data_IF_876715503790
#
_entry.id   IF_876715503790
#
_cell.length_a   1.000
_cell.length_b   1.000
_cell.length_c   1.000
_cell.angle_alpha   90.00
_cell.angle_beta   90.00
_cell.angle_gamma   90.00
#
_symmetry.space_group_name_H-M   'P 1'
#
loop_
_entity.id
_entity.type
_entity.pdbx_description
1 polymer ?
#
# COMPACT_ATOMS: atom_id res chain seq x y z
N UNK A 1 -48.29 -31.70 -5.16
CA UNK A 1 -47.19 -32.41 -6.10
C UNK A 1 -47.58 -31.48 -7.67
N UNK A 2 -46.61 -30.60 -7.73
CA UNK A 2 -46.75 -30.30 -9.14
C UNK A 2 -45.28 -30.40 -9.76
N UNK A 3 -45.53 -31.57 -10.67
CA UNK A 3 -44.48 -31.77 -11.27
C UNK A 3 -43.21 -30.93 -12.23
N UNK A 4 -41.92 -30.72 -12.36
CA UNK A 4 -41.25 -29.55 -12.81
C UNK A 4 -41.02 -30.58 -14.20
N UNK A 5 -41.62 -30.19 -14.97
CA UNK A 5 -41.42 -30.34 -16.66
C UNK A 5 -40.02 -29.79 -16.66
N UNK A 6 -39.34 -30.94 -16.69
CA UNK A 6 -37.77 -30.11 -17.96
C UNK A 6 -37.77 -29.99 -18.93
N UNK A 7 -38.60 -28.96 -19.70
CA UNK A 7 -38.47 -28.91 -21.37
C UNK A 7 -36.89 -29.28 -21.88
N UNK A 8 -36.66 -29.80 -22.20
CA UNK A 8 -35.46 -30.44 -23.14
C UNK A 8 -35.75 -29.12 -24.05
N UNK A 9 -34.79 -28.75 -24.15
CA UNK A 9 -34.27 -27.45 -25.65
C UNK A 9 -33.67 -28.23 -26.63
N UNK A 10 -34.45 -28.22 -27.83
CA UNK A 10 -34.03 -28.95 -29.43
C UNK A 10 -32.50 -27.92 -29.29
N UNK A 11 -31.46 -28.29 -29.37
CA UNK A 11 -30.15 -28.68 -29.99
C UNK A 11 -29.90 -27.59 -30.83
N UNK A 12 -31.08 -27.67 -31.49
CA UNK A 12 -30.82 -27.23 -33.19
C UNK A 12 -31.16 -26.05 -33.54
N UNK A 13 -31.79 -25.34 -32.43
CA UNK A 13 -32.08 -23.70 -33.19
C UNK A 13 -30.85 -22.87 -32.20
N UNK A 14 -29.96 -23.27 -31.82
CA UNK A 14 -28.56 -22.65 -31.07
C UNK A 14 -27.88 -22.17 -31.80
N UNK A 15 -27.90 -22.28 -33.42
CA UNK A 15 -27.05 -21.34 -34.55
C UNK A 15 -27.55 -20.30 -35.09
N UNK A 16 -29.11 -19.83 -34.85
CA UNK A 16 -29.41 -18.94 -36.09
C UNK A 16 -29.67 -17.81 -35.01
N UNK A 17 -29.75 -16.37 -35.55
CA UNK A 17 -29.92 -14.89 -34.85
C UNK A 17 -31.25 -15.07 -34.12
N UNK A 18 -31.47 -14.81 -33.21
CA UNK A 18 -32.55 -14.26 -32.68
C UNK A 18 -33.01 -13.12 -32.45
N UNK A 19 -32.77 -12.07 -33.41
CA UNK A 19 -33.62 -11.36 -33.69
C UNK A 19 -33.92 -11.21 -35.37
N UNK A 20 -33.04 -11.78 -36.11
CA UNK A 20 -33.86 -12.09 -37.82
C UNK A 20 -34.58 -13.05 -37.81
N UNK A 21 -34.06 -14.40 -37.26
CA UNK A 21 -34.34 -15.73 -37.11
C UNK A 21 -33.90 -16.16 -38.54
N UNK A 22 -33.61 -15.92 -39.49
CA UNK A 22 -33.04 -16.10 -40.60
C UNK A 22 -31.54 -16.76 -40.86
N UNK A 23 -30.79 -16.36 -40.20
CA UNK A 23 -29.28 -16.39 -40.63
C UNK A 23 -28.40 -17.03 -39.41
N UNK A 24 -27.32 -17.61 -39.59
CA UNK A 24 -26.44 -18.24 -38.75
C UNK A 24 -25.63 -16.67 -38.15
N UNK A 25 -25.88 -16.81 -36.20
CA UNK A 25 -25.40 -16.29 -35.45
C UNK A 25 -23.60 -15.65 -35.81
N UNK A 26 -23.57 -14.24 -35.83
CA UNK A 26 -21.80 -13.94 -36.11
C UNK A 26 -21.23 -13.52 -34.04
N UNK A 27 -22.22 -12.83 -33.76
CA UNK A 27 -22.42 -11.98 -32.79
C UNK A 27 -23.13 -12.42 -31.73
N UNK A 28 -22.60 -12.41 -30.32
CA UNK A 28 -22.95 -12.43 -28.70
C UNK A 28 -22.69 -10.88 -28.03
N UNK A 29 -24.05 -10.71 -27.66
CA UNK A 29 -24.13 -9.51 -27.14
C UNK A 29 -23.44 -9.84 -25.35
N UNK A 30 -22.08 -9.29 -25.21
CA UNK A 30 -21.52 -9.48 -23.57
C UNK A 30 -22.76 -9.32 -22.38
N UNK A 31 -23.44 -8.31 -22.53
CA UNK A 31 -24.28 -7.99 -21.28
C UNK A 31 -25.47 -9.16 -21.13
N UNK A 32 -26.26 -9.37 -22.03
CA UNK A 32 -27.67 -10.22 -22.60
C UNK A 32 -27.60 -11.68 -22.82
N UNK A 33 -26.24 -11.98 -23.97
CA UNK A 33 -25.97 -12.99 -24.54
C UNK A 33 -26.94 -13.46 -25.67
N UNK A 34 -27.46 -12.28 -26.15
CA UNK A 34 -28.59 -12.56 -27.44
C UNK A 34 -27.74 -12.76 -28.40
N UNK A 35 -28.09 -13.97 -29.37
CA UNK A 35 -26.52 -13.78 -30.61
C UNK A 35 -27.49 -13.22 -32.03
N UNK A 36 -26.43 -13.15 -32.38
CA UNK A 36 -26.97 -11.84 -33.84
C UNK A 36 -25.87 -12.20 -34.73
N UNK A 37 -26.90 -12.04 -36.23
CA UNK A 37 -25.87 -12.56 -37.35
C UNK A 37 -24.84 -11.25 -37.93
N UNK A 38 -25.44 -10.16 -37.95
CA UNK A 38 -25.20 -8.60 -38.44
C UNK A 38 -25.32 -7.25 -37.74
N UNK A 39 -24.54 -6.29 -37.96
CA UNK A 39 -24.68 -5.13 -37.35
C UNK A 39 -25.61 -4.66 -37.14
N UNK A 40 -26.87 -4.94 -38.09
CA UNK A 40 -28.00 -4.24 -38.53
C UNK A 40 -29.32 -4.87 -36.99
N UNK A 41 -28.95 -6.41 -37.11
CA UNK A 41 -29.21 -6.94 -35.90
C UNK A 41 -28.78 -6.94 -34.16
N UNK A 42 -27.85 -6.52 -34.16
CA UNK A 42 -27.22 -5.96 -33.20
C UNK A 42 -27.61 -4.44 -33.10
N UNK A 43 -27.87 -3.74 -34.09
CA UNK A 43 -28.55 -2.01 -33.36
C UNK A 43 -29.82 -2.34 -33.08
N UNK A 44 -30.90 -3.26 -34.09
CA UNK A 44 -32.11 -3.78 -33.33
C UNK A 44 -32.31 -4.61 -32.20
N UNK A 45 -31.46 -5.16 -31.80
CA UNK A 45 -31.07 -5.86 -30.45
C UNK A 45 -30.85 -4.55 -28.93
N UNK A 46 -30.43 -3.77 -29.65
CA UNK A 46 -29.84 -3.12 -28.78
C UNK A 46 -31.11 -2.08 -28.47
N UNK A 47 -31.75 -1.50 -29.51
CA UNK A 47 -32.90 -0.54 -29.86
C UNK A 47 -33.88 -1.34 -28.85
N UNK A 48 -34.57 -2.78 -29.50
CA UNK A 48 -35.73 -3.22 -29.07
C UNK A 48 -35.34 -3.09 -27.55
N UNK A 49 -34.38 -4.05 -26.97
CA UNK A 49 -34.43 -4.77 -25.27
C UNK A 49 -33.25 -3.77 -24.88
N UNK A 50 -33.30 -2.52 -25.18
CA UNK A 50 -32.95 -1.08 -24.52
C UNK A 50 -31.51 -1.45 -23.66
N UNK A 51 -30.79 -2.43 -24.38
CA UNK A 51 -29.62 -3.00 -24.12
C UNK A 51 -27.99 -2.32 -24.44
N UNK A 52 -27.34 -1.65 -23.59
CA UNK A 52 -25.91 -0.92 -24.12
C UNK A 52 -24.98 -1.69 -24.78
N UNK A 53 -25.02 -2.71 -24.59
CA UNK A 53 -23.92 -3.99 -24.98
C UNK A 53 -22.94 -4.19 -23.90
N UNK A 54 -22.72 -3.30 -23.16
CA UNK A 54 -21.69 -3.41 -22.20
C UNK A 54 -21.97 -4.61 -20.74
N UNK A 55 -20.98 -5.26 -20.67
CA UNK A 55 -20.85 -6.72 -19.75
C UNK A 55 -20.57 -5.69 -18.60
N UNK A 56 -21.82 -6.22 -17.80
CA UNK A 56 -21.59 -6.32 -16.60
C UNK A 56 -20.65 -6.89 -15.34
N UNK A 57 -19.48 -5.89 -15.22
CA UNK A 57 -18.06 -6.64 -14.40
C UNK A 57 -18.63 -6.97 -13.16
N UNK A 58 -19.40 -6.72 -12.30
CA UNK A 58 -19.69 -6.99 -11.25
C UNK A 58 -21.18 -7.61 -10.66
N UNK A 59 -21.79 -7.93 -11.45
CA UNK A 59 -22.76 -9.28 -11.64
C UNK A 59 -22.40 -10.03 -10.39
N UNK A 60 -23.55 -9.91 -9.18
CA UNK A 60 -23.47 -10.64 -8.23
C UNK A 60 -23.52 -12.36 -8.31
N UNK A 61 -23.07 -13.26 -7.86
CA UNK A 61 -23.12 -14.64 -8.45
C UNK A 61 -23.77 -14.98 -7.06
N UNK A 62 -24.87 -15.17 -7.08
CA UNK A 62 -25.99 -15.49 -5.68
C UNK A 62 -26.16 -17.17 -5.47
N UNK A 63 -25.93 -18.45 -5.71
CA UNK A 63 -26.28 -19.28 -6.32
C UNK A 63 -24.46 -20.24 -6.56
N UNK A 64 -24.32 -20.75 -5.53
CA UNK A 64 -22.87 -21.92 -6.14
C UNK A 64 -23.23 -22.72 -7.19
N UNK A 65 -24.25 -23.08 -7.68
CA UNK A 65 -24.27 -24.14 -9.35
C UNK A 65 -24.19 -22.86 -10.65
N UNK A 66 -24.23 -21.28 -10.09
CA UNK A 66 -23.72 -20.48 -10.85
C UNK A 66 -22.77 -20.41 -11.44
N UNK A 67 -21.61 -20.44 -10.63
CA UNK A 67 -20.29 -20.99 -10.45
C UNK A 67 -19.49 -21.89 -11.47
N UNK A 68 -19.25 -21.61 -12.67
CA UNK A 68 -18.94 -22.25 -13.44
C UNK A 68 -17.73 -21.79 -14.49
N UNK A 69 -16.83 -22.88 -15.23
CA UNK A 69 -15.74 -22.30 -15.39
C UNK A 69 -15.65 -21.49 -16.32
N UNK A 70 -16.50 -20.76 -17.31
CA UNK A 70 -16.70 -19.67 -17.71
C UNK A 70 -16.81 -18.43 -16.67
N UNK A 71 -17.33 -18.76 -16.07
CA UNK A 71 -17.21 -17.82 -15.00
C UNK A 71 -16.06 -17.59 -14.35
N UNK A 72 -15.23 -18.63 -14.30
CA UNK A 72 -13.93 -18.38 -13.08
C UNK A 72 -12.81 -18.02 -14.38
N UNK A 73 -12.81 -17.93 -15.63
CA UNK A 73 -11.54 -17.89 -16.54
C UNK A 73 -12.31 -16.56 -16.89
N UNK A 74 -14.01 -16.31 -17.07
CA UNK A 74 -14.08 -14.32 -17.42
C UNK A 74 -13.68 -13.65 -15.96
N UNK A 75 -13.37 -14.13 -14.52
CA UNK A 75 -13.48 -13.36 -13.02
C UNK A 75 -11.40 -13.19 -13.26
N UNK A 76 -10.90 -14.74 -13.74
CA UNK A 76 -9.31 -14.36 -13.97
C UNK A 76 -8.99 -13.34 -15.00
N UNK A 77 -9.58 -13.33 -16.00
CA UNK A 77 -9.34 -12.48 -17.00
C UNK A 77 -9.40 -10.88 -16.32
N UNK A 78 -10.40 -10.93 -15.93
CA UNK A 78 -10.87 -9.49 -15.18
C UNK A 78 -9.75 -9.31 -14.43
N UNK A 79 -9.25 -9.75 -13.65
CA UNK A 79 -8.16 -9.65 -12.41
C UNK A 79 -6.41 -9.74 -13.10
N UNK A 80 -6.70 -10.46 -13.91
CA UNK A 80 -5.31 -10.20 -14.78
C UNK A 80 -5.61 -9.08 -15.27
N UNK A 81 -6.49 -7.93 -16.21
CA UNK A 81 -6.51 -7.23 -16.63
C UNK A 81 -6.37 -5.96 -15.65
N UNK A 82 -7.11 -5.93 -14.63
CA UNK A 82 -6.54 -5.08 -13.48
C UNK A 82 -5.83 -4.72 -12.67
N UNK A 83 -4.56 -5.69 -12.87
CA UNK A 83 -3.20 -6.02 -12.18
C UNK A 83 -2.84 -5.62 -13.26
N UNK A 84 -2.16 -5.40 -14.78
CA UNK A 84 -1.87 -5.01 -15.60
C UNK A 84 -2.28 -3.50 -15.29
N UNK A 85 -3.37 -2.94 -15.37
CA UNK A 85 -3.63 -1.38 -15.12
C UNK A 85 -2.89 -0.87 -14.19
N UNK A 86 -3.09 -1.32 -13.18
CA UNK A 86 -2.29 -1.43 -12.19
C UNK A 86 -1.17 -1.29 -11.96
N UNK A 87 -0.32 -2.09 -12.22
CA UNK A 87 1.06 -2.36 -13.17
C UNK A 87 1.66 -1.02 -14.05
N UNK A 88 0.53 -0.78 -15.06
CA UNK A 88 0.94 0.40 -15.85
C UNK A 88 0.91 1.74 -15.63
N UNK A 89 -0.08 2.03 -14.63
CA UNK A 89 -0.52 3.12 -13.59
C UNK A 89 1.23 3.16 -12.71
N UNK A 90 1.25 2.05 -12.00
CA UNK A 90 3.07 2.78 -11.39
C UNK A 90 3.69 2.83 -11.87
N UNK A 91 4.01 2.15 -13.32
CA UNK A 91 5.14 2.88 -14.12
C UNK A 91 4.76 4.09 -14.30
N UNK A 92 3.81 4.56 -14.52
CA UNK A 92 3.19 5.88 -14.98
C UNK A 92 3.94 7.04 -13.84
N UNK A 93 3.26 6.51 -12.67
CA UNK A 93 3.80 7.09 -11.61
C UNK A 93 5.37 7.00 -11.06
N UNK A 94 6.21 5.88 -11.23
CA UNK A 94 7.42 5.86 -11.05
C UNK A 94 8.34 6.75 -11.95
N UNK A 95 7.76 6.93 -13.47
CA UNK A 95 8.19 7.51 -14.40
C UNK A 95 8.13 9.21 -14.38
N UNK A 96 6.75 9.55 -13.96
CA UNK A 96 7.33 10.82 -13.47
C UNK A 96 7.46 11.33 -12.32
N UNK A 97 7.35 10.55 -10.90
CA UNK A 97 8.61 10.51 -9.99
C UNK A 97 9.69 10.55 -10.73
N UNK A 98 10.52 9.50 -11.08
CA UNK A 98 11.72 10.30 -11.85
C UNK A 98 12.11 11.11 -12.31
N UNK A 99 11.28 11.70 -13.51
CA UNK A 99 11.77 12.83 -13.92
C UNK A 99 11.48 13.82 -13.04
N UNK A 100 10.56 13.99 -12.11
CA UNK A 100 10.70 14.85 -11.00
C UNK A 100 11.96 14.85 -9.92
N UNK A 101 12.46 13.58 -9.84
CA UNK A 101 13.73 13.02 -8.68
C UNK A 101 14.75 13.01 -9.85
N UNK A 102 15.10 13.03 -11.22
CA UNK A 102 15.92 13.16 -12.03
C UNK A 102 16.29 14.35 -12.12
N UNK A 103 15.47 15.62 -12.13
CA UNK A 103 16.08 17.18 -11.43
C UNK A 103 16.25 17.47 -10.11
N UNK A 104 16.54 16.39 -9.20
CA UNK A 104 16.44 16.46 -7.81
C UNK A 104 17.98 15.77 -7.52
N UNK A 105 19.29 16.07 -7.89
CA UNK A 105 20.56 16.21 -7.15
C UNK A 105 20.64 15.56 -6.15
N UNK A 106 20.14 16.40 -4.97
CA UNK A 106 20.00 16.58 -3.65
C UNK A 106 19.20 14.49 -3.39
N UNK A 107 18.06 14.59 -3.28
CA UNK A 107 17.66 13.22 -3.44
C UNK A 107 18.26 12.67 -3.86
N UNK A 108 19.07 12.23 -4.90
CA UNK A 108 19.74 11.24 -5.89
C UNK A 108 21.31 10.86 -4.61
N UNK A 109 21.66 11.89 -4.07
CA UNK A 109 22.41 11.96 -3.67
C UNK A 109 22.33 11.07 -1.77
N UNK A 110 20.88 12.16 -1.35
CA UNK A 110 20.72 11.46 -0.31
C UNK A 110 20.87 9.67 -0.16
N UNK A 111 19.50 9.11 -1.00
CA UNK A 111 19.76 8.20 -1.02
C UNK A 111 21.35 6.68 -1.38
N UNK A 112 22.28 8.05 -2.00
CA UNK A 112 23.09 6.87 -2.37
C UNK A 112 24.31 7.29 -0.85
N UNK A 113 24.41 8.17 -0.41
CA UNK A 113 24.72 8.85 0.89
C UNK A 113 24.44 7.36 2.04
N UNK A 114 22.74 7.15 2.00
CA UNK A 114 22.25 6.69 3.10
C UNK A 114 22.80 5.04 2.89
N UNK A 115 22.43 4.32 1.43
CA UNK A 115 22.99 3.20 0.74
C UNK A 115 24.69 2.54 1.60
N UNK A 116 25.30 3.83 0.98
CA UNK A 116 26.97 3.60 0.84
C UNK A 116 27.39 3.72 2.30
N UNK A 117 26.51 4.53 2.97
CA UNK A 117 27.43 4.81 4.32
C UNK A 117 26.80 3.97 5.61
N UNK A 118 26.11 4.01 5.32
CA UNK A 118 24.62 3.83 6.15
C UNK A 118 23.75 2.18 5.95
N UNK A 119 24.18 1.46 4.85
CA UNK A 119 23.60 0.25 4.19
C UNK A 119 21.92 0.59 4.69
N UNK A 120 21.43 1.67 4.59
CA UNK A 120 19.89 1.86 4.55
C UNK A 120 19.69 1.70 3.15
N UNK A 121 18.58 0.96 2.70
CA UNK A 121 17.69 1.43 2.07
C UNK A 121 16.18 2.30 1.95
N UNK A 122 16.55 3.67 1.12
CA UNK A 122 15.75 4.70 1.70
C UNK A 122 14.71 4.45 0.54
N UNK A 123 13.44 4.77 0.89
CA UNK A 123 12.24 5.12 0.05
C UNK A 123 11.73 5.96 -0.05
N UNK A 124 11.09 6.58 -1.25
CA UNK A 124 10.39 8.28 -0.68
C UNK A 124 9.14 7.87 -1.53
N UNK A 125 7.41 8.13 -0.84
CA UNK A 125 6.77 8.12 -1.23
C UNK A 125 6.33 9.25 -2.47
N UNK A 126 5.60 9.06 -3.87
CA UNK A 126 5.77 9.98 -4.62
C UNK A 126 4.80 11.37 -3.73
N UNK A 127 5.73 12.45 -4.02
CA UNK A 127 5.64 13.90 -3.73
C UNK A 127 3.79 14.60 -3.74
N UNK A 128 2.60 13.61 -4.60
CA UNK A 128 1.21 13.91 -4.44
C UNK A 128 0.99 13.92 -2.73
N UNK A 129 1.73 12.66 -2.16
CA UNK A 129 0.90 11.80 -0.54
C UNK A 129 1.54 13.67 0.44
N UNK A 130 0.86 13.97 1.35
CA UNK A 130 0.90 14.29 2.46
C UNK A 130 2.06 14.41 3.43
N UNK A 131 2.36 13.25 3.07
CA UNK A 131 3.32 12.61 4.04
C UNK A 131 5.03 13.02 3.54
N UNK A 132 4.76 12.84 2.29
CA UNK A 132 6.02 13.47 1.62
C UNK A 132 6.31 14.91 1.94
N UNK A 133 5.05 16.11 2.39
CA UNK A 133 5.23 17.16 2.56
C UNK A 133 6.08 17.79 4.42
N UNK A 134 5.87 16.63 5.33
CA UNK A 134 6.55 16.14 6.48
C UNK A 134 7.93 16.02 6.28
N UNK A 135 8.25 15.54 4.64
CA UNK A 135 9.62 14.84 5.24
C UNK A 135 10.67 16.22 4.86
N UNK A 136 11.48 15.77 5.77
CA UNK A 136 12.33 17.25 5.78
C UNK A 136 13.84 16.56 5.91
N UNK A 137 14.24 15.39 5.25
CA UNK A 137 14.96 14.59 5.79
C UNK A 137 16.50 15.32 4.60
N UNK A 138 17.61 15.46 5.30
CA UNK A 138 18.61 15.59 4.16
C UNK A 138 20.22 15.21 4.54
N UNK A 139 20.99 15.64 3.42
CA UNK A 139 22.31 15.13 4.31
C UNK A 139 23.54 15.92 3.84
N UNK A 140 24.52 16.58 5.07
CA UNK A 140 25.37 17.18 4.77
C UNK A 140 26.49 16.15 3.92
N UNK A 141 26.74 16.34 2.53
CA UNK A 141 27.74 15.73 1.59
C UNK A 141 28.90 15.74 1.95
N UNK A 142 29.56 16.71 2.49
CA UNK A 142 30.89 17.41 3.17
C UNK A 142 31.29 16.12 4.20
N UNK A 143 30.69 15.94 5.27
CA UNK A 143 30.75 15.35 6.52
C UNK A 143 29.97 14.16 6.50
N UNK A 144 29.15 14.14 5.43
CA UNK A 144 28.68 12.42 5.49
C UNK A 144 27.48 11.81 6.46
N UNK A 145 26.86 13.37 7.29
CA UNK A 145 26.15 13.10 7.91
C UNK A 145 24.40 13.01 7.41
N UNK A 146 23.77 12.68 7.79
CA UNK A 146 22.08 12.33 7.71
C UNK A 146 21.49 13.01 9.08
N UNK A 147 20.55 13.63 8.69
CA UNK A 147 19.34 14.22 9.22
C UNK A 147 18.11 14.10 9.47
N UNK A 148 17.35 12.94 10.16
CA UNK A 148 16.37 12.61 9.70
C UNK A 148 14.91 13.61 10.56
N UNK A 149 14.22 13.37 9.85
CA UNK A 149 12.69 13.81 10.88
C UNK A 149 12.24 12.44 10.99
N UNK A 150 11.83 12.15 12.12
CA UNK A 150 11.73 11.10 13.54
C UNK A 150 10.06 11.01 13.29
N UNK A 151 9.14 9.83 13.25
CA UNK A 151 8.35 10.00 13.58
C UNK A 151 7.95 8.72 14.97
N UNK A 152 7.26 9.21 15.68
CA UNK A 152 7.14 8.46 17.32
C UNK A 152 5.58 8.21 17.28
N UNK A 153 5.13 6.47 17.58
CA UNK A 153 3.84 6.11 17.11
C UNK A 153 3.84 5.49 18.69
N UNK A 154 2.61 6.47 19.44
CA UNK A 154 1.92 5.77 21.03
C UNK A 154 1.14 4.87 20.40
N UNK A 155 1.36 3.80 21.00
CA UNK A 155 0.35 2.85 20.63
C UNK A 155 -0.90 2.67 21.40
N UNK A 156 -0.50 2.46 22.44
CA UNK A 156 -1.88 2.86 23.34
C UNK A 156 -2.62 3.95 23.11
N UNK A 157 -2.22 4.97 23.28
CA UNK A 157 -2.89 6.10 23.38
C UNK A 157 -3.48 6.68 21.56
N UNK A 158 -3.15 5.61 20.54
CA UNK A 158 -2.71 6.42 19.49
C UNK A 158 -2.53 7.61 18.84
N UNK A 159 -1.67 8.16 19.67
CA UNK A 159 -0.38 9.43 19.64
C UNK A 159 0.34 9.37 18.27
N UNK A 160 0.30 9.83 17.45
CA UNK A 160 1.09 10.14 16.23
C UNK A 160 2.08 11.61 16.58
N UNK A 161 3.66 11.13 16.81
CA UNK A 161 4.39 12.60 16.82
C UNK A 161 5.51 12.60 15.42
N UNK A 162 5.24 13.72 14.76
CA UNK A 162 6.48 14.05 14.02
C UNK A 162 7.05 15.52 14.50
N UNK A 163 8.08 15.48 14.41
CA UNK A 163 8.95 16.78 14.82
C UNK A 163 9.46 17.92 13.54
N UNK A 164 8.05 18.95 13.75
CA UNK A 164 7.98 19.77 12.55
C UNK A 164 9.50 20.44 12.31
N UNK A 165 10.12 21.30 13.03
CA UNK A 165 11.42 22.09 12.48
C UNK A 165 12.80 21.38 13.12
N UNK A 166 12.62 20.01 13.85
CA UNK A 166 13.99 19.22 14.01
C UNK A 166 14.09 18.17 13.27
N UNK A 167 15.30 18.16 12.45
CA UNK A 167 15.94 16.69 12.21
C UNK A 167 17.26 16.40 12.94
N UNK A 168 16.95 15.22 13.04
CA UNK A 168 18.32 14.63 14.31
C UNK A 168 19.45 13.83 13.57
N UNK A 169 20.69 14.05 13.91
CA UNK A 169 22.18 13.44 13.36
C UNK A 169 21.82 12.13 13.55
N UNK A 170 22.31 11.03 12.33
CA UNK A 170 22.24 9.78 12.58
C UNK A 170 23.41 9.21 13.73
N UNK A 171 24.75 10.59 14.18
CA UNK A 171 26.14 10.23 14.56
C UNK A 171 26.07 10.83 15.95
N UNK A 172 25.37 11.68 16.07
CA UNK A 172 24.81 12.46 17.49
C UNK A 172 24.13 11.84 18.58
N UNK A 173 22.50 11.43 17.74
CA UNK A 173 21.61 11.10 18.36
C UNK A 173 21.31 9.67 18.78
N UNK A 174 20.72 9.24 19.56
CA UNK A 174 19.88 8.21 20.23
C UNK A 174 18.39 7.87 20.30
N UNK A 175 17.95 7.23 20.58
CA UNK A 175 16.14 7.22 21.04
C UNK A 175 16.04 7.73 22.41
N UNK A 176 17.00 7.43 23.45
CA UNK A 176 16.45 8.56 24.90
C UNK A 176 16.90 10.03 24.58
N UNK A 177 17.80 10.50 23.90
CA UNK A 177 17.77 11.95 23.79
C UNK A 177 16.91 12.74 22.85
N UNK A 178 16.19 11.81 21.78
CA UNK A 178 14.84 12.72 21.22
C UNK A 178 14.26 12.40 22.25
N UNK A 179 13.70 11.34 22.74
CA UNK A 179 12.81 11.29 23.94
C UNK A 179 13.26 12.93 24.78
N UNK A 180 14.40 12.72 25.75
CA UNK A 180 14.74 14.29 26.15
C UNK A 180 14.41 14.93 25.31
N UNK A 181 14.96 15.18 23.99
CA UNK A 181 14.09 16.62 23.55
C UNK A 181 13.02 16.70 23.25
N UNK A 182 12.31 15.69 23.24
CA UNK A 182 10.30 15.77 23.07
C UNK A 182 10.20 16.40 24.62
N UNK A 183 10.69 16.00 25.76
CA UNK A 183 10.29 16.50 26.75
C UNK A 183 10.77 18.28 27.08
N UNK A 184 11.88 18.43 26.56
CA UNK A 184 12.17 19.98 26.56
C UNK A 184 11.79 21.00 25.85
N UNK A 185 11.44 20.13 24.10
CA UNK A 185 10.74 20.72 23.46
C UNK A 185 9.07 21.02 23.00
N UNK A 186 8.75 21.46 23.48
CA UNK A 186 7.32 21.42 23.33
C UNK A 186 6.01 22.14 22.51
N UNK A 187 7.39 23.15 22.25
CA UNK A 187 7.22 24.15 21.10
C UNK A 187 7.33 22.92 19.54
N UNK A 188 7.82 22.19 19.57
CA UNK A 188 7.87 21.58 18.54
C UNK A 188 6.94 19.95 17.97
N UNK A 189 5.52 20.12 18.89
CA UNK A 189 5.05 19.04 18.98
C UNK A 189 4.02 19.55 17.56
N UNK A 190 3.43 18.00 17.19
CA UNK A 190 2.85 18.20 16.13
C UNK A 190 1.02 17.85 17.25
N UNK A 191 1.40 17.13 18.20
CA UNK A 191 -0.22 16.01 18.35
C UNK A 191 0.23 16.91 20.14
N UNK A 192 -0.34 17.73 20.84
CA UNK A 192 -0.53 18.28 22.19
C UNK A 192 -1.11 17.43 23.26
N UNK A 193 -1.60 16.18 22.33
CA UNK A 193 -2.37 15.18 24.08
C UNK A 193 -0.90 14.23 24.01
N UNK A 194 0.07 14.58 23.23
CA UNK A 194 1.12 13.53 23.99
C UNK A 194 1.66 14.53 25.41
N UNK A 195 1.75 15.84 25.34
CA UNK A 195 1.86 16.30 26.95
C UNK A 195 1.23 15.74 28.30
N UNK A 196 0.38 14.90 28.31
CA UNK A 196 0.26 14.09 29.10
C UNK A 196 0.63 13.04 29.07
N UNK A 197 1.60 12.43 28.27
CA UNK A 197 2.77 11.27 28.17
C UNK A 197 3.99 11.54 28.98
N UNK A 198 4.52 12.79 28.54
CA UNK A 198 5.45 13.88 28.75
C UNK A 198 5.73 14.20 29.42
N UNK A 199 4.91 14.71 30.35
CA UNK A 199 4.65 15.46 31.85
C UNK A 199 5.22 14.89 32.93
N UNK A 200 5.58 13.56 32.73
CA UNK A 200 6.67 12.88 34.15
C UNK A 200 7.98 12.74 33.57
N UNK A 201 9.15 13.12 34.19
CA UNK A 201 10.41 12.85 33.98
C UNK A 201 10.96 11.44 33.77
N UNK A 202 11.77 11.32 32.99
CA UNK A 202 11.99 10.10 32.22
C UNK A 202 10.80 9.37 32.00
N UNK A 203 10.19 9.35 31.61
CA UNK A 203 8.61 8.84 30.74
C UNK A 203 8.85 7.90 29.74
N UNK A 204 9.69 8.22 29.28
CA UNK A 204 10.47 7.11 28.15
C UNK A 204 10.64 5.67 28.51
N UNK A 205 11.55 5.33 29.87
CA UNK A 205 11.75 4.24 30.48
C UNK A 205 10.21 2.81 30.86
N UNK A 206 9.39 4.08 30.93
CA UNK A 206 7.83 3.36 30.72
C UNK A 206 8.02 2.69 29.43
N UNK A 207 8.12 2.87 28.67
CA UNK A 207 8.11 1.99 27.09
C UNK A 207 9.27 1.21 26.41
N UNK A 208 8.97 0.33 25.88
CA UNK A 208 9.73 -0.66 24.89
C UNK A 208 9.42 0.16 24.01
N UNK A 209 10.59 0.48 22.87
CA UNK A 209 10.42 1.31 21.92
C UNK A 209 10.78 -0.17 20.51
N UNK A 210 10.10 0.11 19.51
CA UNK A 210 10.34 -0.98 18.65
C UNK A 210 10.34 0.03 17.29
N UNK A 211 10.85 -1.11 16.26
CA UNK A 211 10.85 -0.56 14.86
C UNK A 211 10.43 -1.81 14.02
N UNK A 212 9.02 -1.16 13.29
CA UNK A 212 8.53 -2.27 12.32
C UNK A 212 9.63 -2.45 10.98
N UNK A 213 9.05 -3.58 10.64
CA UNK A 213 9.79 -4.58 10.14
C UNK A 213 8.83 -4.83 8.26
N UNK A 214 9.36 -4.35 7.30
CA UNK A 214 8.33 -3.79 6.30
C UNK A 214 8.48 -5.46 5.17
N UNK A 215 9.61 -6.08 5.53
CA UNK A 215 9.99 -7.37 5.22
C UNK A 215 10.80 -8.22 5.75
N UNK A 216 9.58 -9.51 5.73
CA UNK A 216 10.13 -10.83 6.95
C UNK A 216 10.80 -11.78 6.24
N UNK A 217 10.58 -11.81 4.50
CA UNK A 217 10.71 -12.71 3.55
C UNK A 217 12.48 -13.46 3.69
N UNK A 218 13.57 -12.55 4.63
CA UNK A 218 14.50 -12.83 4.41
C UNK A 218 15.54 -12.89 5.89
N UNK A 219 14.12 -12.50 6.54
CA UNK A 219 14.62 -12.90 8.71
C UNK A 219 14.31 -14.72 8.33
N UNK A 220 15.89 -15.18 9.07
CA UNK A 220 15.47 -16.51 9.53
C UNK A 220 14.77 -17.13 10.75
N UNK A 221 14.09 -17.68 10.31
CA UNK A 221 13.18 -18.59 11.58
C UNK A 221 14.20 -18.27 12.95
N UNK A 222 14.87 -18.96 13.32
CA UNK A 222 15.72 -18.61 14.21
C UNK A 222 15.55 -16.87 14.90
N UNK A 223 15.38 -16.31 14.19
CA UNK A 223 15.54 -14.29 14.46
C UNK A 223 14.43 -14.16 14.62
N UNK A 224 13.22 -14.90 13.98
CA UNK A 224 11.46 -14.03 13.90
C UNK A 224 11.43 -14.35 15.29
N UNK A 225 11.83 -15.53 16.04
CA UNK A 225 11.53 -16.17 18.06
C UNK A 225 11.46 -14.80 18.58
N UNK A 226 12.06 -13.78 18.13
CA UNK A 226 12.84 -12.57 19.16
C UNK A 226 12.45 -11.32 18.40
N UNK A 227 11.02 -11.45 17.84
CA UNK A 227 10.45 -10.24 17.10
C UNK A 227 8.85 -10.04 17.79
N UNK A 228 8.66 -8.91 17.83
CA UNK A 228 7.62 -8.73 18.85
C UNK A 228 6.08 -8.66 17.59
N UNK A 229 4.92 -9.52 17.84
CA UNK A 229 4.24 -9.64 16.80
C UNK A 229 2.87 -8.78 16.97
N UNK A 230 2.67 -7.45 16.25
CA UNK A 230 1.65 -7.11 16.44
C UNK A 230 0.45 -6.39 15.48
N UNK A 231 -0.87 -6.45 15.28
CA UNK A 231 -1.52 -6.36 13.98
C UNK A 231 -1.04 -6.70 12.79
N UNK A 232 -0.53 -7.84 12.97
CA UNK A 232 -0.13 -8.73 11.96
C UNK A 232 1.43 -8.12 11.61
N UNK A 233 2.40 -7.52 12.08
CA UNK A 233 3.20 -6.80 11.66
C UNK A 233 4.58 -7.26 12.50
N UNK A 234 5.23 -7.66 12.08
CA UNK A 234 6.47 -7.42 13.37
C UNK A 234 7.50 -6.60 13.46
N UNK A 235 7.56 -6.93 14.76
CA UNK A 235 8.33 -5.81 14.93
C UNK A 235 9.98 -6.10 15.99
N UNK A 236 10.92 -5.44 15.69
CA UNK A 236 12.31 -5.55 16.58
C UNK A 236 12.67 -4.51 17.40
N UNK A 237 12.99 -4.86 19.08
CA UNK A 237 13.08 -4.43 19.88
C UNK A 237 14.22 -3.22 19.40
N UNK A 238 14.21 -2.02 20.29
CA UNK A 238 15.21 -1.04 19.47
C UNK A 238 15.89 -1.09 21.03
N UNK A 239 17.15 -0.68 20.86
CA UNK A 239 18.46 -0.56 22.16
C UNK A 239 18.04 1.13 21.89
N UNK A 240 17.39 1.77 23.03
CA UNK A 240 17.78 3.09 22.98
C UNK A 240 19.17 4.03 23.09
N UNK A 241 19.71 3.42 23.98
CA UNK A 241 21.44 3.49 23.88
C UNK A 241 21.93 3.72 22.41
N UNK A 242 21.74 3.03 22.07
CA UNK A 242 22.40 2.47 20.47
C UNK A 242 22.34 4.31 19.32
N UNK A 243 23.04 4.95 18.59
CA UNK A 243 23.12 5.99 17.72
C UNK A 243 22.23 5.36 16.77
N UNK A 244 21.43 6.54 16.16
CA UNK A 244 20.57 6.61 15.35
C UNK A 244 21.02 5.21 14.29
N UNK A 245 22.32 6.00 13.49
CA UNK A 245 23.31 5.29 12.51
C UNK A 245 23.16 3.90 12.65
N UNK A 246 23.88 3.37 13.73
CA UNK A 246 23.72 1.76 14.17
C UNK A 246 22.40 0.98 14.10
N UNK A 247 21.73 2.07 14.80
CA UNK A 247 19.83 1.39 14.74
C UNK A 247 19.50 1.08 13.69
N UNK A 248 19.55 2.31 12.56
CA UNK A 248 18.83 1.99 11.21
C UNK A 248 20.13 1.32 10.40
N UNK A 249 21.11 0.90 10.68
CA UNK A 249 21.90 0.20 9.72
C UNK A 249 20.97 -0.97 9.33
N UNK A 250 21.21 -1.55 7.85
CA UNK A 250 20.25 -2.71 7.37
C UNK A 250 18.63 -2.81 7.67
N UNK A 251 18.16 -1.71 7.97
CA UNK A 251 16.81 -1.08 7.41
C UNK A 251 16.38 -0.30 6.37
N UNK A 252 14.89 -0.70 6.11
CA UNK A 252 14.14 -0.15 4.91
C UNK A 252 13.47 1.07 5.70
N UNK A 253 14.16 2.01 5.31
CA UNK A 253 13.27 3.30 5.50
C UNK A 253 12.82 4.22 4.62
N UNK A 254 11.26 3.98 4.75
CA UNK A 254 9.67 4.85 4.23
C UNK A 254 9.92 6.14 5.02
N UNK A 255 10.11 7.07 3.68
CA UNK A 255 9.98 8.49 4.16
C UNK A 255 10.92 8.90 5.25
N UNK A 256 10.87 8.84 6.53
CA UNK A 256 11.31 8.73 7.50
C UNK A 256 11.23 7.88 8.76
N UNK A 257 12.18 7.46 9.36
CA UNK A 257 12.17 6.03 10.19
C UNK A 257 11.03 6.61 11.31
N UNK A 258 10.52 5.20 11.49
CA UNK A 258 8.54 5.44 12.24
C UNK A 258 9.44 4.00 13.68
N UNK A 259 9.50 4.89 14.74
CA UNK A 259 9.44 4.18 16.16
C UNK A 259 8.10 4.11 16.98
N UNK A 260 7.77 2.69 17.24
CA UNK A 260 6.28 2.10 18.07
C UNK A 260 6.84 2.40 19.40
N UNK A 261 6.34 3.04 20.57
CA UNK A 261 6.05 2.75 21.66
C UNK A 261 5.17 2.40 21.74
N UNK A 262 4.89 1.48 23.46
CA UNK A 262 4.37 0.36 23.79
C UNK A 262 4.48 0.29 25.00
N UNK A 263 3.48 0.50 26.31
CA UNK A 263 3.76 0.94 27.51
C UNK A 263 4.60 -0.55 28.22
N UNK A 264 4.98 -0.53 29.24
CA UNK A 264 5.47 -1.65 29.90
C UNK A 264 4.54 -2.08 31.03
N UNK A 265 4.09 -3.61 30.73
CA UNK A 265 2.56 -3.70 31.78
C UNK A 265 3.67 -4.05 33.11
#
# INVERSE_FOLDING_TARGET
>A
MESFISKKRNKENDNICQICKINKYKYTCPKCFIKTCSVSCVKNHKKRFKCNGIRDKFKKISKNTDYNEKVFFRDMKYLSNTINDINTSNKIIYNLNENIDNNNKIFKNFKRICKKFRNINYFKSPNIFEISKLNKNYCDSTNKKIYWTIKLNFIENNIVQIFKNKQFDDEEYNLNLICEYLTNNKNDLYDDNILNIISEKNWYLNYNIYYKLNNINNVKDEEKKNLFLYNKFYYEICDKTLLLKDLLNNKNVYEFPEFFFFKIK
#
